data_IF_343401040435
#
_entry.id   IF_343401040435
#
_cell.length_a   1.000
_cell.length_b   1.000
_cell.length_c   1.000
_cell.angle_alpha   90.00
_cell.angle_beta   90.00
_cell.angle_gamma   90.00
#
_symmetry.space_group_name_H-M   'P 1'
#
loop_
_entity.id
_entity.type
_entity.pdbx_description
1 polymer ?
#
# COMPACT_ATOMS: atom_id res chain seq x y z
N UNK A 1 26.82 -11.58 -6.42
CA UNK A 1 25.98 -11.80 -4.95
C UNK A 1 25.35 -13.03 -4.50
N UNK A 2 25.88 -13.73 -3.41
CA UNK A 2 25.04 -14.90 -2.45
C UNK A 2 24.29 -14.57 -1.77
N UNK A 3 22.94 -14.71 -1.80
CA UNK A 3 22.04 -14.49 -0.74
C UNK A 3 22.07 -15.70 0.36
N UNK A 4 23.00 -15.57 1.78
CA UNK A 4 23.37 -16.04 2.37
C UNK A 4 21.67 -16.41 3.47
N UNK A 5 20.69 -17.30 3.21
CA UNK A 5 19.37 -17.71 3.95
C UNK A 5 19.54 -19.15 5.00
N UNK A 6 19.62 -18.60 6.23
CA UNK A 6 19.85 -20.09 6.76
C UNK A 6 18.73 -21.00 6.84
N UNK A 7 17.28 -20.21 5.91
CA UNK A 7 16.25 -20.37 5.54
C UNK A 7 15.62 -21.35 4.14
N UNK A 8 15.09 -22.57 3.66
CA UNK A 8 14.74 -23.01 2.35
C UNK A 8 13.82 -22.07 2.00
N UNK A 9 14.62 -21.90 0.37
CA UNK A 9 13.62 -20.73 0.29
C UNK A 9 11.96 -21.10 -0.58
N UNK A 10 11.77 -22.12 -0.45
CA UNK A 10 10.48 -23.34 -0.71
C UNK A 10 9.91 -22.68 0.71
N UNK A 11 9.86 -22.17 1.98
CA UNK A 11 9.31 -22.10 3.04
C UNK A 11 8.86 -20.39 3.18
N UNK A 12 10.07 -19.82 2.47
CA UNK A 12 9.62 -18.52 2.36
C UNK A 12 8.93 -18.17 1.21
N UNK A 13 8.93 -18.40 -0.08
CA UNK A 13 7.87 -17.95 -1.53
C UNK A 13 7.00 -19.23 -0.73
N UNK A 14 6.24 -19.24 -0.04
CA UNK A 14 4.79 -20.05 -0.11
C UNK A 14 3.66 -18.95 -0.28
N UNK A 15 3.31 -19.84 -2.12
CA UNK A 15 2.34 -18.79 -2.02
C UNK A 15 1.00 -18.63 -1.75
N UNK A 16 1.20 -17.89 -0.87
CA UNK A 16 -0.41 -17.49 -0.02
C UNK A 16 -0.81 -17.25 -1.64
N UNK A 17 -2.53 -18.26 -1.25
CA UNK A 17 -3.75 -18.06 -2.00
C UNK A 17 -4.57 -16.74 -1.98
N UNK A 18 -4.14 -16.29 -1.06
CA UNK A 18 -4.74 -14.81 -0.59
C UNK A 18 -4.85 -13.60 -2.03
N UNK A 19 -5.96 -13.68 -2.71
CA UNK A 19 -6.05 -12.57 -3.76
C UNK A 19 -6.27 -10.98 -3.07
N UNK A 20 -4.85 -10.44 -2.79
CA UNK A 20 -5.19 -9.33 -2.46
C UNK A 20 -5.66 -7.83 -3.53
N UNK A 21 -6.81 -7.38 -2.88
CA UNK A 21 -7.26 -6.74 -3.89
C UNK A 21 -6.82 -5.19 -3.82
N UNK A 22 -5.26 -4.86 -4.66
CA UNK A 22 -4.71 -4.18 -4.24
C UNK A 22 -5.71 -3.02 -5.02
N UNK A 23 -5.62 -1.67 -5.03
CA UNK A 23 -5.75 -0.66 -5.95
C UNK A 23 -4.89 0.65 -6.04
N UNK A 24 -5.07 1.18 -7.41
CA UNK A 24 -4.14 1.91 -7.18
C UNK A 24 -5.15 3.64 -7.10
N UNK A 25 -4.95 4.28 -5.45
CA UNK A 25 -5.42 5.91 -5.63
C UNK A 25 -4.30 6.58 -5.94
N UNK A 26 -4.65 8.00 -5.95
CA UNK A 26 -4.70 9.75 -6.47
C UNK A 26 -4.86 9.98 -5.01
N UNK A 27 -4.05 10.48 -4.03
CA UNK A 27 -4.69 11.64 -3.00
C UNK A 27 -3.69 12.88 -2.63
N UNK A 28 -4.16 13.49 -3.00
CA UNK A 28 -3.17 14.68 -2.34
C UNK A 28 -2.09 15.34 -4.04
N UNK A 29 -2.21 14.50 -5.16
CA UNK A 29 -1.21 14.74 -5.95
C UNK A 29 -0.52 13.21 -5.76
N UNK A 30 -0.37 12.89 -4.93
CA UNK A 30 0.40 11.18 -4.46
C UNK A 30 -0.01 10.06 -4.97
N UNK A 31 0.59 9.28 -5.86
CA UNK A 31 -0.17 7.50 -6.23
C UNK A 31 0.26 6.73 -4.95
N UNK A 32 -0.59 6.34 -4.80
CA UNK A 32 -0.49 4.89 -3.56
C UNK A 32 -1.25 4.11 -4.24
N UNK A 33 -0.54 2.68 -4.45
CA UNK A 33 -0.77 1.43 -3.92
C UNK A 33 -1.85 1.27 -2.39
N UNK A 34 -3.66 0.81 -2.91
CA UNK A 34 -3.95 0.55 -1.32
C UNK A 34 -4.73 -0.57 -1.24
N UNK A 35 -5.01 -1.19 -0.43
CA UNK A 35 -5.95 -2.72 -0.09
C UNK A 35 -7.57 -2.07 0.91
N UNK A 36 -8.60 -1.70 0.22
CA UNK A 36 -9.74 -1.66 0.61
C UNK A 36 -10.04 -2.42 1.48
N UNK A 37 -10.28 -2.21 3.04
CA UNK A 37 -10.84 -2.50 4.22
C UNK A 37 -12.19 -2.33 4.42
N UNK A 38 -12.75 -1.37 4.15
CA UNK A 38 -14.35 -1.41 4.31
C UNK A 38 -14.46 -0.37 2.99
N UNK A 39 -16.20 0.08 2.88
CA UNK A 39 -16.61 1.14 1.92
C UNK A 39 -15.69 2.14 1.46
N UNK A 40 -15.46 2.87 2.76
CA UNK A 40 -14.54 4.59 2.95
C UNK A 40 -13.60 4.06 3.77
N UNK A 41 -13.07 3.25 3.50
CA UNK A 41 -11.33 2.66 4.67
C UNK A 41 -10.43 1.86 3.38
N UNK A 42 -9.17 2.15 3.27
CA UNK A 42 -8.37 1.77 2.47
C UNK A 42 -7.05 2.00 3.46
N UNK A 43 -6.29 0.70 3.24
CA UNK A 43 -4.85 0.76 4.13
C UNK A 43 -3.92 0.85 2.98
N UNK A 44 -2.84 1.56 3.09
CA UNK A 44 -1.70 2.32 2.14
C UNK A 44 -0.85 0.87 2.10
N UNK A 45 -0.88 0.19 1.10
CA UNK A 45 0.32 -0.88 1.14
C UNK A 45 1.63 -0.25 0.38
N UNK A 46 1.59 1.14 -0.31
CA UNK A 46 3.19 1.28 -0.47
C UNK A 46 3.00 2.28 -1.76
N UNK A 47 3.83 3.72 -1.36
CA UNK A 47 3.84 4.64 -2.00
C UNK A 47 4.56 4.54 -3.67
N UNK A 48 3.85 4.60 -3.98
CA UNK A 48 3.82 4.70 -5.48
C UNK A 48 4.39 5.83 -6.46
N UNK A 49 4.51 7.51 -5.98
CA UNK A 49 4.92 8.25 -5.91
C UNK A 49 6.75 8.53 -6.60
N UNK A 50 6.73 9.08 -7.53
CA UNK A 50 8.41 9.70 -7.79
C UNK A 50 9.09 10.55 -6.90
N UNK A 51 8.29 11.41 -6.36
CA UNK A 51 8.70 12.27 -5.36
C UNK A 51 8.98 11.96 -4.17
N UNK A 52 10.42 12.01 -3.42
CA UNK A 52 11.12 11.52 -2.22
C UNK A 52 10.62 11.59 -0.82
N UNK A 53 10.23 13.28 -1.13
CA UNK A 53 9.12 13.78 -0.13
C UNK A 53 7.93 13.04 0.10
N UNK A 54 7.03 12.46 -0.87
CA UNK A 54 5.94 12.18 -0.20
C UNK A 54 6.05 10.46 0.59
N UNK A 55 7.15 9.90 0.32
CA UNK A 55 7.70 8.96 1.39
C UNK A 55 7.73 9.74 2.88
N UNK A 56 7.84 11.17 3.20
CA UNK A 56 7.80 11.23 4.36
C UNK A 56 6.65 11.73 5.12
N UNK A 57 5.30 11.44 4.59
CA UNK A 57 3.87 11.62 4.97
C UNK A 57 3.62 10.53 5.87
N UNK A 58 3.24 11.01 6.96
CA UNK A 58 2.95 10.14 7.93
C UNK A 58 1.88 9.03 7.50
N UNK A 59 1.24 10.13 7.13
CA UNK A 59 -0.50 9.19 6.35
C UNK A 59 0.08 8.72 5.25
N UNK A 60 0.65 8.27 4.24
CA UNK A 60 1.18 7.73 3.32
C UNK A 60 1.91 6.32 3.92
N UNK A 61 2.25 6.38 4.49
CA UNK A 61 3.68 5.02 5.46
C UNK A 61 2.69 4.00 5.50
N UNK A 62 3.23 2.75 4.59
CA UNK A 62 2.86 1.21 4.48
C UNK A 62 2.29 0.93 5.70
N UNK A 63 0.94 0.73 5.76
CA UNK A 63 0.30 0.20 7.11
C UNK A 63 -1.47 1.23 7.99
N UNK A 64 -0.85 2.23 7.10
CA UNK A 64 -1.43 3.48 7.32
C UNK A 64 -2.92 3.27 7.10
N UNK A 65 -4.25 3.84 7.67
CA UNK A 65 -5.52 4.15 7.64
C UNK A 65 -5.76 5.03 6.78
N UNK A 66 -6.30 5.02 5.33
CA UNK A 66 -6.92 6.06 5.05
C UNK A 66 -8.47 6.20 4.68
N UNK A 67 -9.28 7.43 5.36
CA UNK A 67 -10.98 7.56 5.15
C UNK A 67 -11.45 8.32 4.25
N UNK A 68 -12.36 8.18 2.90
CA UNK A 68 -12.62 8.78 2.04
C UNK A 68 -13.64 9.57 2.24
N UNK A 69 -13.47 10.94 2.55
CA UNK A 69 -14.68 12.03 2.64
C UNK A 69 -15.40 12.62 1.50
N UNK A 70 -16.96 12.39 1.14
CA UNK A 70 -17.26 12.36 0.08
C UNK A 70 -17.29 13.91 0.38
N UNK A 71 -16.66 14.79 -0.53
CA UNK A 71 -17.10 16.21 -0.76
C UNK A 71 -17.73 16.67 -2.13
N UNK A 72 -18.99 17.01 -1.48
CA UNK A 72 -20.23 17.71 -1.86
C UNK A 72 -19.88 19.12 -2.47
N UNK A 73 -19.81 19.14 -4.23
CA UNK A 73 -20.11 20.71 -4.61
C UNK A 73 -21.26 21.31 -4.67
N UNK A 74 -21.33 21.96 -3.82
CA UNK A 74 -22.37 23.28 -3.73
C UNK A 74 -22.18 24.03 -5.04
#
# INVERSE_FOLDING_TARGET
MIIYMPWPAQDIFKQDNEQYKYQEIEVQGTKLLVEPIAMDQCRVVRVLSTDPQDYLKTEFQPGSELTFTPVLKS
#
